data_IF_947149774854
#
_entry.id   IF_947149774854
#
_cell.length_a   1.000
_cell.length_b   1.000
_cell.length_c   1.000
_cell.angle_alpha   90.00
_cell.angle_beta   90.00
_cell.angle_gamma   90.00
#
_symmetry.space_group_name_H-M   'P 1'
#
loop_
_entity.id
_entity.type
_entity.pdbx_description
1 polymer ?
#
# COMPACT_ATOMS: atom_id res chain seq x y z
N UNK A 1 -3.89 -3.95 18.13
CA UNK A 1 -3.86 -3.72 16.83
C UNK A 1 -2.77 -3.76 15.94
N UNK A 2 -1.90 -3.66 16.02
CA UNK A 2 -0.89 -3.69 14.92
C UNK A 2 -0.29 -5.12 14.64
N UNK A 3 -0.77 -6.03 14.57
CA UNK A 3 -0.33 -7.36 13.59
C UNK A 3 -0.64 -7.00 12.30
N UNK A 4 -1.72 -6.49 11.76
CA UNK A 4 -2.67 -6.29 10.13
C UNK A 4 -1.47 -5.20 9.42
N UNK A 5 -1.28 -4.27 9.94
CA UNK A 5 -0.92 -3.37 9.23
C UNK A 5 0.89 -3.74 8.91
N UNK A 6 1.40 -4.00 10.01
CA UNK A 6 2.84 -4.50 9.89
C UNK A 6 3.23 -5.27 8.66
N UNK A 7 2.08 -6.80 9.15
CA UNK A 7 2.18 -7.71 7.92
C UNK A 7 2.01 -7.14 6.31
N UNK A 8 0.93 -6.72 6.11
CA UNK A 8 0.77 -6.17 4.71
C UNK A 8 2.36 -5.20 4.54
N UNK A 9 2.42 -4.67 4.80
CA UNK A 9 3.93 -3.80 4.61
C UNK A 9 5.65 -5.08 4.40
N UNK A 10 5.35 -5.62 4.99
CA UNK A 10 6.03 -6.45 4.86
C UNK A 10 5.96 -7.86 4.29
N UNK A 11 4.87 -7.86 3.41
CA UNK A 11 4.58 -8.38 2.26
C UNK A 11 4.97 -7.88 0.78
N UNK A 12 4.85 -6.38 0.94
CA UNK A 12 5.11 -5.91 -0.39
C UNK A 12 6.82 -5.20 -0.08
N UNK A 13 7.13 -5.39 0.74
CA UNK A 13 8.92 -5.18 0.77
C UNK A 13 9.71 -6.62 0.19
N UNK A 14 8.53 -8.31 0.36
CA UNK A 14 8.89 -9.24 -0.08
C UNK A 14 8.43 -9.60 -2.14
N UNK A 15 7.60 -8.61 -2.15
CA UNK A 15 6.75 -8.22 -3.52
C UNK A 15 7.58 -7.65 -4.50
N UNK A 16 8.62 -6.83 -3.67
CA UNK A 16 9.54 -5.91 -4.48
C UNK A 16 10.97 -7.08 -5.16
N UNK A 17 11.25 -7.73 -3.97
CA UNK A 17 12.41 -9.18 -4.13
C UNK A 17 11.97 -10.00 -5.28
N UNK A 18 10.62 -10.23 -5.48
CA UNK A 18 10.20 -11.19 -5.97
C UNK A 18 9.87 -10.53 -7.71
N UNK A 19 10.81 -9.83 -8.08
CA UNK A 19 10.63 -9.20 -9.28
C UNK A 19 10.76 -10.31 -10.78
N UNK A 20 11.19 -11.21 -10.60
CA UNK A 20 12.40 -12.23 -10.96
C UNK A 20 10.71 -13.22 -11.77
N UNK A 21 9.40 -13.03 -11.36
CA UNK A 21 8.16 -14.08 -11.98
C UNK A 21 7.20 -13.28 -11.60
N UNK A 22 6.85 -11.87 -12.36
CA UNK A 22 5.68 -11.30 -12.50
C UNK A 22 5.01 -12.26 -13.55
N UNK A 23 3.77 -12.47 -13.42
CA UNK A 23 2.81 -12.89 -14.08
C UNK A 23 1.14 -11.90 -13.94
N UNK A 24 0.70 -11.95 -15.06
CA UNK A 24 -0.61 -10.49 -15.17
C UNK A 24 -1.48 -10.35 -14.01
N UNK A 25 -1.64 -11.57 -13.20
CA UNK A 25 -2.15 -11.77 -12.04
C UNK A 25 -1.56 -11.38 -10.61
N UNK A 26 -0.48 -11.51 -10.61
CA UNK A 26 0.48 -10.56 -9.69
C UNK A 26 0.71 -8.84 -10.30
N UNK A 27 0.31 -8.44 -10.97
CA UNK A 27 0.46 -7.35 -11.78
C UNK A 27 -0.61 -6.65 -10.80
N UNK A 28 -2.00 -7.13 -11.73
CA UNK A 28 -3.03 -7.15 -11.10
C UNK A 28 -3.55 -6.93 -9.62
N UNK A 29 -3.23 -7.79 -9.03
CA UNK A 29 -3.34 -8.01 -7.52
C UNK A 29 -2.40 -6.71 -6.70
N UNK A 30 -0.90 -6.58 -6.90
CA UNK A 30 -0.27 -5.25 -6.33
C UNK A 30 -0.82 -4.58 -6.73
N UNK A 31 -1.26 -4.03 -8.09
CA UNK A 31 -1.98 -2.59 -8.46
C UNK A 31 -3.24 -2.40 -7.20
N UNK A 32 -4.09 -3.75 -7.03
CA UNK A 32 -5.11 -3.30 -5.97
C UNK A 32 -4.90 -2.81 -4.94
N UNK A 33 -3.95 -3.82 -4.10
CA UNK A 33 -3.46 -3.63 -2.90
C UNK A 33 -2.61 -2.37 -2.64
N UNK A 34 -2.10 -1.51 -3.40
CA UNK A 34 -1.39 -0.34 -3.24
C UNK A 34 -1.81 1.17 -3.50
N UNK A 35 -3.18 0.46 -4.16
CA UNK A 35 -4.25 1.45 -4.44
C UNK A 35 -5.59 1.68 -3.37
N UNK A 36 -5.50 0.29 -2.53
CA UNK A 36 -6.23 0.43 -1.69
C UNK A 36 -5.66 0.64 -0.66
N UNK A 37 -4.25 0.54 -0.25
CA UNK A 37 -3.42 1.03 0.92
C UNK A 37 -3.40 2.53 0.58
N UNK A 38 -3.30 3.12 -0.48
CA UNK A 38 -3.55 4.52 -0.27
C UNK A 38 -4.87 5.63 -0.14
N UNK A 39 -5.66 4.51 -0.64
CA UNK A 39 -7.51 5.09 -0.18
C UNK A 39 -7.92 4.74 1.38
N UNK A 40 -7.11 3.73 2.02
CA UNK A 40 -7.20 3.94 3.93
C UNK A 40 -6.29 4.71 4.53
N UNK A 41 -5.55 5.48 3.94
CA UNK A 41 -4.33 6.73 4.78
C UNK A 41 -5.30 7.14 5.48
N UNK A 42 -4.48 7.11 7.03
CA UNK A 42 -5.14 7.80 7.81
C UNK A 42 -5.59 9.31 7.51
N UNK A 43 -4.35 10.30 6.76
CA UNK A 43 -4.89 11.23 6.44
C UNK A 43 -5.56 11.20 5.57
N UNK A 44 -6.66 12.31 5.35
CA UNK A 44 -7.40 11.93 4.14
C UNK A 44 -6.53 13.06 3.18
N UNK A 45 -5.58 13.74 3.65
CA UNK A 45 -4.45 14.89 2.73
C UNK A 45 -3.98 13.36 1.91
N UNK A 46 -3.43 12.64 2.59
CA UNK A 46 -2.48 11.64 1.66
C UNK A 46 -3.29 10.63 0.96
N UNK A 47 -4.77 10.72 0.79
CA UNK A 47 -5.66 10.07 0.04
C UNK A 47 -5.99 10.19 -1.39
N UNK A 48 -5.98 9.30 -2.36
CA UNK A 48 -5.67 10.14 -3.74
C UNK A 48 -7.00 10.10 -4.26
N UNK A 49 -7.56 11.34 -5.04
CA UNK A 49 -8.43 11.43 -6.03
C UNK A 49 -8.81 10.28 -6.58
N UNK A 50 -10.06 10.70 -7.14
CA UNK A 50 -10.60 9.23 -7.99
C UNK A 50 -10.18 8.75 -8.99
N UNK A 51 -9.51 10.05 -10.07
CA UNK A 51 -8.52 10.21 -11.15
C UNK A 51 -6.94 9.66 -10.90
N UNK A 52 -6.79 9.59 -10.12
CA UNK A 52 -5.05 9.42 -9.07
C UNK A 52 -5.70 7.37 -9.22
N UNK A 53 -6.78 7.24 -8.58
CA UNK A 53 -6.73 5.73 -8.60
C UNK A 53 -7.20 4.91 -9.76
N UNK A 54 -7.33 5.80 -10.58
CA UNK A 54 -7.87 5.10 -11.67
C UNK A 54 -6.55 5.10 -12.78
N UNK A 55 -5.36 6.36 -12.49
CA UNK A 55 -4.92 6.04 -13.46
C UNK A 55 -3.53 5.03 -12.72
N UNK A 56 -3.55 4.71 -11.35
CA UNK A 56 -3.25 3.72 -10.59
C UNK A 56 -3.61 2.59 -10.89
N UNK A 57 -4.68 1.97 -11.43
CA UNK A 57 -5.01 0.64 -11.77
C UNK A 57 -4.82 0.69 -13.47
N UNK A 58 -5.20 1.53 -14.22
CA UNK A 58 -4.97 0.92 -15.51
C UNK A 58 -3.78 1.31 -15.76
N UNK A 59 -2.40 1.98 -15.03
CA UNK A 59 -1.32 2.10 -15.36
C UNK A 59 -0.88 0.59 -15.33
N UNK A 60 0.89 1.19 -14.91
CA UNK A 60 1.91 0.06 -14.56
C UNK A 60 2.03 -0.26 -12.83
N UNK A 61 1.96 -1.45 -12.62
CA UNK A 61 2.15 -1.88 -11.20
C UNK A 61 3.84 -1.36 -10.43
N UNK A 62 4.55 -0.87 -11.27
CA UNK A 62 5.71 -0.08 -11.19
C UNK A 62 5.64 1.10 -10.94
N UNK A 63 4.69 2.00 -10.98
CA UNK A 63 4.58 3.37 -10.92
C UNK A 63 4.14 3.67 -9.67
N UNK A 64 3.32 2.93 -9.17
CA UNK A 64 2.68 3.11 -7.82
C UNK A 64 3.78 2.94 -6.73
N UNK A 65 3.89 3.83 -5.69
CA UNK A 65 5.01 4.07 -4.73
C UNK A 65 3.83 3.26 -3.66
N UNK A 66 5.15 2.84 -2.99
CA UNK A 66 4.48 1.86 -1.95
C UNK A 66 3.78 3.31 -0.81
N UNK A 67 2.86 3.42 -0.49
CA UNK A 67 2.05 4.20 0.57
C UNK A 67 3.06 4.39 2.02
N UNK A 68 3.06 5.61 2.66
CA UNK A 68 3.42 5.60 3.93
C UNK A 68 2.77 4.98 5.06
N UNK A 69 3.78 4.02 6.00
CA UNK A 69 3.35 3.38 6.38
C UNK A 69 2.39 4.09 7.78
N UNK A 70 1.28 3.87 8.19
CA UNK A 70 0.98 4.37 9.09
C UNK A 70 1.56 4.14 10.67
N UNK A 71 2.11 5.90 11.08
CA UNK A 71 2.52 5.51 12.13
C UNK A 71 1.22 5.51 13.65
N UNK A 72 1.33 4.61 14.07
CA UNK A 72 0.35 4.52 15.23
C UNK A 72 1.30 4.89 16.10
N UNK A 73 0.99 6.24 17.16
CA UNK A 73 1.57 6.67 18.85
C UNK A 73 1.05 5.20 19.06
N UNK A 74 2.20 4.50 20.11
CA UNK A 74 1.99 3.87 21.30
C UNK A 74 1.14 4.57 22.36
N UNK A 75 0.13 4.66 22.49
CA UNK A 75 -0.49 5.02 23.73
C UNK A 75 0.94 4.98 25.07
N UNK A 76 1.79 6.18 25.04
CA UNK A 76 2.63 6.53 26.26
C UNK A 76 1.12 6.39 27.59
N UNK A 77 0.79 5.54 28.16
CA UNK A 77 0.42 5.85 29.68
C UNK A 77 1.29 6.71 30.48
N UNK A 78 1.40 8.00 30.64
CA UNK A 78 1.68 8.75 31.51
C UNK A 78 0.82 9.12 32.37
N UNK A 79 0.27 8.12 33.75
CA UNK A 79 -0.34 8.66 34.88
C UNK A 79 0.50 7.84 35.81
#
# INVERSE_FOLDING_TARGET
MLYFPNWIYTQLDRWNDIAVVEDEGFCISRKMVLAGLWCIQISPSDRPSIDEVLDMLEGSHEDIEVPPKPFFPSSTENH
#
